data_IF_559088228880
#
_entry.id   IF_559088228880
#
_cell.length_a   1.000
_cell.length_b   1.000
_cell.length_c   1.000
_cell.angle_alpha   90.00
_cell.angle_beta   90.00
_cell.angle_gamma   90.00
#
_symmetry.space_group_name_H-M   'P 1'
#
loop_
_entity.id
_entity.type
_entity.pdbx_description
1 polymer ?
#
# COMPACT_ATOMS: atom_id res chain seq x y z
N UNK A 1 4.32 -18.29 -36.96
CA UNK A 1 3.49 -18.25 -35.12
C UNK A 1 2.62 -17.52 -34.78
N UNK A 2 1.58 -18.51 -35.25
CA UNK A 2 0.17 -18.16 -34.28
C UNK A 2 0.27 -18.37 -32.58
N UNK A 3 -0.12 -17.48 -32.15
CA UNK A 3 -0.71 -17.33 -30.68
C UNK A 3 -1.61 -16.64 -30.23
N UNK A 4 -2.93 -17.00 -30.64
CA UNK A 4 -4.10 -17.25 -29.63
C UNK A 4 -4.62 -15.60 -29.03
N UNK A 5 -5.64 -15.40 -29.79
CA UNK A 5 -6.74 -14.29 -29.18
C UNK A 5 -8.33 -15.12 -29.74
N UNK A 6 -7.79 -16.32 -29.13
CA UNK A 6 -9.09 -17.30 -29.26
C UNK A 6 -10.20 -16.61 -28.00
N UNK A 7 -11.32 -16.38 -28.16
CA UNK A 7 -12.83 -15.95 -27.60
C UNK A 7 -13.38 -14.50 -28.13
N UNK A 8 -14.37 -15.36 -28.98
CA UNK A 8 -15.59 -14.02 -29.49
C UNK A 8 -15.75 -13.63 -28.15
N UNK A 9 -15.25 -12.79 -27.18
CA UNK A 9 -15.82 -12.48 -26.28
C UNK A 9 -16.23 -10.42 -27.04
N UNK A 10 -17.54 -10.25 -27.00
CA UNK A 10 -17.85 -8.87 -27.18
C UNK A 10 -16.96 -8.05 -26.23
N UNK A 11 -16.47 -6.61 -27.04
CA UNK A 11 -15.55 -6.11 -26.71
C UNK A 11 -16.47 -5.18 -25.39
N UNK A 12 -17.84 -5.29 -25.42
CA UNK A 12 -19.05 -4.81 -24.53
C UNK A 12 -18.53 -5.66 -22.97
N UNK A 13 -18.13 -6.91 -23.34
CA UNK A 13 -18.49 -8.01 -22.30
C UNK A 13 -17.05 -7.76 -21.41
N UNK A 14 -15.59 -7.38 -22.30
CA UNK A 14 -14.36 -7.21 -21.67
C UNK A 14 -14.25 -5.88 -20.62
N UNK A 15 -14.80 -4.75 -21.51
CA UNK A 15 -15.18 -3.61 -20.87
C UNK A 15 -16.15 -3.61 -19.17
N UNK A 16 -17.16 -4.19 -19.59
CA UNK A 16 -18.08 -4.84 -18.24
C UNK A 16 -17.40 -5.05 -17.46
N UNK A 17 -16.68 -6.26 -17.37
CA UNK A 17 -15.89 -6.76 -16.64
C UNK A 17 -14.32 -6.21 -15.46
N UNK A 18 -13.69 -5.04 -17.03
CA UNK A 18 -13.03 -4.12 -16.53
C UNK A 18 -13.84 -3.18 -15.36
N UNK A 19 -14.66 -2.77 -15.81
CA UNK A 19 -15.38 -1.63 -15.15
C UNK A 19 -16.34 -2.18 -13.52
N UNK A 20 -16.36 -3.85 -13.73
CA UNK A 20 -16.78 -3.95 -12.34
C UNK A 20 -15.49 -4.27 -11.53
N UNK A 21 -14.50 -5.01 -12.30
CA UNK A 21 -13.56 -4.98 -11.44
C UNK A 21 -12.46 -3.85 -11.25
N UNK A 22 -12.66 -2.89 -11.33
CA UNK A 22 -12.24 -1.55 -11.12
C UNK A 22 -13.32 -0.45 -10.02
N UNK A 23 -14.62 -1.10 -10.02
CA UNK A 23 -15.53 -0.70 -9.30
C UNK A 23 -15.79 1.17 -9.78
N UNK A 24 -15.86 0.94 -11.36
CA UNK A 24 -16.10 2.11 -12.13
C UNK A 24 -17.21 2.34 -12.11
N UNK A 25 -18.32 3.09 -11.21
CA UNK A 25 -20.09 3.15 -11.32
C UNK A 25 -20.10 3.89 -12.07
N UNK A 26 -19.27 5.01 -12.59
CA UNK A 26 -19.68 5.71 -13.80
C UNK A 26 -19.64 5.02 -15.08
N UNK A 27 -18.38 4.62 -14.95
CA UNK A 27 -18.96 3.03 -16.30
C UNK A 27 -19.98 2.61 -16.00
N UNK A 28 -20.11 1.94 -15.10
CA UNK A 28 -21.42 1.26 -14.91
C UNK A 28 -22.85 1.35 -15.29
N UNK A 29 -22.84 2.47 -14.59
CA UNK A 29 -23.99 3.11 -14.98
C UNK A 29 -24.41 3.11 -16.68
N UNK A 30 -23.41 4.02 -17.17
CA UNK A 30 -23.28 4.08 -18.79
C UNK A 30 -23.40 3.00 -19.57
N UNK A 31 -22.61 1.62 -18.57
CA UNK A 31 -22.99 0.39 -19.64
C UNK A 31 -23.87 -0.04 -20.06
N UNK A 32 -24.75 0.03 -18.17
CA UNK A 32 -26.28 -0.52 -17.83
C UNK A 32 -27.01 0.62 -18.48
N UNK A 33 -26.83 1.51 -19.22
CA UNK A 33 -27.92 2.23 -19.73
C UNK A 33 -28.71 2.27 -20.89
N UNK A 34 -27.36 1.49 -21.82
CA UNK A 34 -27.73 1.18 -23.24
C UNK A 34 -28.07 0.28 -23.67
N UNK A 35 -29.88 -0.05 -23.87
CA UNK A 35 -30.04 -1.51 -24.58
C UNK A 35 -29.52 -1.72 -25.54
N UNK A 36 -29.23 -2.66 -26.05
CA UNK A 36 -28.15 -3.36 -27.27
C UNK A 36 -26.74 -3.45 -27.72
N UNK A 37 -26.18 -2.77 -26.52
CA UNK A 37 -24.52 -3.06 -26.82
C UNK A 37 -24.03 -2.37 -27.94
N UNK A 38 -24.02 -1.77 -28.54
CA UNK A 38 -23.33 -0.84 -29.40
C UNK A 38 -23.16 0.43 -28.74
N UNK A 39 -22.18 0.14 -27.93
CA UNK A 39 -21.46 1.50 -27.34
C UNK A 39 -20.48 2.22 -27.72
N UNK A 40 -19.78 1.41 -29.04
CA UNK A 40 -18.94 2.29 -30.21
C UNK A 40 -19.32 3.52 -30.92
N UNK A 41 -20.39 4.35 -30.50
CA UNK A 41 -20.49 5.44 -31.19
C UNK A 41 -21.10 6.89 -30.44
N UNK A 42 -21.84 6.36 -29.55
CA UNK A 42 -22.43 7.78 -29.00
C UNK A 42 -22.01 9.07 -27.87
N UNK A 43 -21.61 8.23 -26.94
CA UNK A 43 -21.27 9.51 -25.73
C UNK A 43 -19.84 10.00 -25.36
N UNK A 44 -18.91 8.48 -24.92
CA UNK A 44 -17.65 8.47 -23.87
C UNK A 44 -16.82 8.60 -25.02
N UNK A 45 -15.70 9.50 -24.65
CA UNK A 45 -14.37 9.74 -25.48
C UNK A 45 -13.73 8.63 -24.74
N UNK A 46 -13.43 7.30 -25.01
CA UNK A 46 -13.10 6.12 -25.54
C UNK A 46 -12.18 6.29 -26.79
N UNK A 47 -10.82 6.88 -27.02
CA UNK A 47 -10.27 6.69 -27.99
C UNK A 47 -10.39 5.12 -28.74
N UNK A 48 -10.91 5.06 -29.67
CA UNK A 48 -10.94 3.59 -30.65
C UNK A 48 -9.51 3.49 -30.90
N UNK A 49 -8.24 4.07 -30.47
CA UNK A 49 -7.12 3.29 -30.15
C UNK A 49 -6.89 2.00 -29.41
N UNK A 50 -6.28 1.07 -29.79
CA UNK A 50 -6.35 -0.04 -29.54
C UNK A 50 -4.64 0.04 -27.78
N UNK A 51 -4.88 0.93 -27.66
CA UNK A 51 -3.93 1.31 -26.25
C UNK A 51 -4.77 1.94 -25.34
N UNK A 52 -6.02 2.47 -25.56
CA UNK A 52 -6.97 3.44 -24.77
C UNK A 52 -7.45 1.89 -23.97
N UNK A 53 -8.22 1.09 -24.73
CA UNK A 53 -9.03 0.09 -24.63
C UNK A 53 -8.00 -1.25 -23.99
N UNK A 54 -6.62 -1.14 -24.36
CA UNK A 54 -6.22 -2.26 -23.95
C UNK A 54 -5.51 -2.17 -22.14
N UNK A 55 -5.38 -0.06 -22.39
CA UNK A 55 -4.52 -0.06 -21.09
C UNK A 55 -6.05 -0.20 -19.75
N UNK A 56 -7.40 0.30 -20.28
CA UNK A 56 -8.55 0.05 -19.43
C UNK A 56 -8.45 -1.58 -18.85
N UNK A 57 -8.27 -2.49 -19.70
CA UNK A 57 -8.79 -3.68 -19.62
C UNK A 57 -8.06 -4.19 -19.29
N UNK A 58 -6.15 -4.30 -19.18
CA UNK A 58 -5.14 -4.36 -18.43
C UNK A 58 -5.00 -4.72 -16.69
N UNK A 59 -5.04 -6.34 -16.69
CA UNK A 59 -5.47 -6.60 -15.36
C UNK A 59 -4.49 -6.23 -14.66
N UNK A 60 -2.96 -5.68 -14.94
CA UNK A 60 -2.17 -5.10 -13.87
C UNK A 60 -2.37 -3.56 -13.79
N UNK A 61 -3.21 -3.01 -14.71
CA UNK A 61 -3.68 -1.66 -14.33
C UNK A 61 -5.05 -1.63 -13.77
N UNK A 62 -5.37 -2.61 -14.20
CA UNK A 62 -7.30 -2.85 -12.88
C UNK A 62 -6.65 -3.20 -11.55
N UNK A 63 -5.59 -4.09 -11.39
CA UNK A 63 -4.88 -4.82 -10.12
C UNK A 63 -4.26 -3.30 -9.22
N UNK A 64 -3.95 -3.03 -10.32
CA UNK A 64 -3.38 -1.27 -9.28
C UNK A 64 -3.91 -0.37 -8.97
N UNK A 65 -5.55 -0.23 -9.71
CA UNK A 65 -6.52 0.51 -9.39
C UNK A 65 -7.50 -0.14 -8.20
N UNK A 66 -7.88 -1.24 -8.62
CA UNK A 66 -8.52 -2.21 -7.98
C UNK A 66 -8.70 -1.65 -5.74
N UNK A 67 -9.64 -1.65 -5.27
CA UNK A 67 -9.82 -0.86 -3.84
C UNK A 67 -9.37 -1.85 -2.77
N UNK A 68 -8.39 -2.35 -3.29
CA UNK A 68 -7.41 -2.83 -2.30
C UNK A 68 -7.01 -1.79 -1.59
N UNK A 69 -6.90 -0.61 -1.89
CA UNK A 69 -7.46 0.84 -0.75
C UNK A 69 -8.29 1.11 0.59
N UNK A 70 -9.25 0.35 0.24
CA UNK A 70 -10.08 0.74 1.39
C UNK A 70 -9.13 -0.09 2.83
N UNK A 71 -9.34 -1.44 2.26
CA UNK A 71 -8.88 -2.41 3.91
C UNK A 71 -6.96 -1.61 3.91
N UNK A 72 -6.17 -1.54 3.13
CA UNK A 72 -4.92 -0.99 3.39
C UNK A 72 -4.73 0.58 4.35
N UNK A 73 -5.66 1.43 3.06
CA UNK A 73 -6.01 2.53 4.10
C UNK A 73 -6.51 2.63 5.81
N UNK A 74 -6.77 1.47 5.86
CA UNK A 74 -8.01 1.14 7.71
C UNK A 74 -6.48 0.94 7.83
N UNK A 75 -5.73 0.09 7.76
CA UNK A 75 -4.84 -0.48 8.24
C UNK A 75 -3.85 0.38 8.68
N UNK A 76 -3.21 0.88 7.58
CA UNK A 76 -2.58 2.17 7.64
C UNK A 76 -2.78 3.68 9.00
N UNK A 77 -3.80 3.16 8.72
CA UNK A 77 -4.39 4.72 10.13
C UNK A 77 -4.51 4.15 11.55
N UNK A 78 -4.64 2.53 11.14
CA UNK A 78 -4.83 1.96 12.30
C UNK A 78 -3.18 2.05 12.78
N UNK A 79 -2.55 1.81 12.60
CA UNK A 79 -1.08 1.44 12.58
C UNK A 79 -0.56 2.99 13.21
N UNK A 80 -0.79 4.29 12.35
CA UNK A 80 -0.64 5.07 12.37
C UNK A 80 -1.49 5.70 13.55
N UNK A 81 -2.81 5.76 13.94
CA UNK A 81 -3.12 6.03 15.60
C UNK A 81 -2.48 5.09 16.76
N UNK A 82 -2.14 3.98 16.39
CA UNK A 82 -1.32 3.21 17.37
C UNK A 82 -0.27 4.12 17.84
N UNK A 83 0.58 4.16 16.69
CA UNK A 83 2.28 4.52 17.52
C UNK A 83 2.04 6.56 17.07
N UNK A 84 1.59 7.10 16.86
CA UNK A 84 1.35 8.51 17.01
C UNK A 84 1.34 8.97 18.10
N UNK A 85 0.95 8.76 19.16
CA UNK A 85 1.29 9.17 20.49
C UNK A 85 2.95 8.79 20.94
N UNK A 86 3.67 7.79 21.13
CA UNK A 86 4.46 7.41 21.38
C UNK A 86 5.81 8.19 20.03
N UNK A 87 5.52 7.91 19.11
CA UNK A 87 6.57 8.98 18.22
C UNK A 87 6.36 10.33 18.48
N UNK A 88 5.07 10.76 18.30
CA UNK A 88 4.98 12.27 17.86
C UNK A 88 5.34 13.56 19.83
N UNK A 89 4.35 12.79 21.19
CA UNK A 89 4.09 12.76 21.60
C UNK A 89 4.94 12.48 23.03
N UNK A 90 5.61 11.19 22.87
CA UNK A 90 6.96 11.12 23.93
C UNK A 90 8.26 10.96 22.85
N UNK A 91 8.18 11.33 21.89
CA UNK A 91 9.15 11.58 20.99
C UNK A 91 10.05 10.39 21.36
N UNK A 92 9.60 9.16 20.87
CA UNK A 92 10.43 7.59 21.31
C UNK A 92 11.05 7.64 19.09
N UNK A 93 12.20 6.53 19.56
CA UNK A 93 12.35 6.31 18.78
C UNK A 93 12.33 4.91 18.23
N UNK A 94 11.35 4.55 16.98
CA UNK A 94 11.29 3.36 17.23
C UNK A 94 11.57 2.98 15.56
N UNK A 95 12.43 1.01 15.33
CA UNK A 95 12.43 1.01 14.32
C UNK A 95 11.75 0.40 13.66
N UNK A 96 11.89 0.92 11.94
CA UNK A 96 10.65 0.41 10.73
C UNK A 96 10.05 -0.82 10.84
N UNK A 97 10.90 -1.74 11.23
CA UNK A 97 10.61 -3.69 11.11
C UNK A 97 9.71 -3.32 12.90
N UNK A 98 9.43 -2.45 13.54
CA UNK A 98 8.31 -2.86 14.13
C UNK A 98 6.79 -1.83 13.92
N UNK A 99 7.32 -0.88 13.17
CA UNK A 99 5.89 -0.41 12.46
C UNK A 99 5.13 -1.93 10.84
N UNK A 100 6.17 -2.14 10.68
CA UNK A 100 6.45 -3.45 9.52
C UNK A 100 5.16 -4.38 10.16
N UNK A 101 6.13 -5.08 11.37
CA UNK A 101 5.57 -6.10 11.94
C UNK A 101 3.98 -5.50 12.20
N UNK A 102 3.62 -4.96 12.91
CA UNK A 102 2.16 -4.80 13.35
C UNK A 102 1.60 -4.60 12.13
N UNK A 103 1.73 -3.83 11.06
CA UNK A 103 1.09 -3.87 9.75
C UNK A 103 0.59 -4.93 9.14
N UNK A 104 1.78 -5.97 9.05
CA UNK A 104 1.54 -7.74 8.60
C UNK A 104 0.86 -8.24 9.59
N UNK A 105 0.76 -8.26 10.64
CA UNK A 105 -0.46 -8.78 12.42
C UNK A 105 -2.03 -8.40 11.45
N UNK A 106 -2.08 -6.98 11.48
CA UNK A 106 -3.57 -6.34 11.20
C UNK A 106 -4.09 -7.10 9.69
N UNK A 107 -3.02 -6.87 8.93
CA UNK A 107 -3.34 -7.43 7.25
C UNK A 107 -3.49 -8.85 7.54
N UNK A 108 -2.84 -9.42 8.10
CA UNK A 108 -2.99 -11.13 8.36
C UNK A 108 -2.21 -12.06 7.52
N UNK A 109 -2.74 -13.31 7.38
CA UNK A 109 -1.89 -14.21 6.63
C UNK A 109 -2.24 -14.03 4.89
N UNK A 110 -2.74 -13.28 4.61
CA UNK A 110 -3.42 -13.39 3.10
C UNK A 110 -2.55 -12.72 2.17
N UNK A 111 -0.87 -12.43 2.76
CA UNK A 111 -0.03 -12.14 1.56
C UNK A 111 0.28 -12.34 0.07
N UNK A 112 -0.33 -11.59 -0.63
CA UNK A 112 0.60 -11.46 -1.72
C UNK A 112 1.72 -10.61 -1.40
N UNK A 113 2.98 -11.26 -1.98
CA UNK A 113 4.26 -10.62 -1.29
C UNK A 113 4.28 -9.70 -1.86
N UNK A 114 3.90 -9.06 -2.93
CA UNK A 114 3.97 -8.01 -3.51
C UNK A 114 3.60 -6.35 -2.96
N UNK A 115 2.79 -6.51 -1.78
CA UNK A 115 2.36 -5.19 -0.97
C UNK A 115 3.21 -5.05 0.20
N UNK A 116 3.33 -5.71 0.55
CA UNK A 116 4.49 -5.69 1.71
C UNK A 116 5.78 -4.60 1.27
N UNK A 117 6.05 -4.40 -0.14
CA UNK A 117 7.18 -4.07 -0.41
C UNK A 117 7.05 -2.29 -0.76
N UNK A 118 5.94 -2.13 -0.50
CA UNK A 118 5.60 -0.43 -0.42
C UNK A 118 5.32 0.05 0.68
N UNK A 119 4.92 -0.92 1.65
CA UNK A 119 4.61 -0.03 3.35
C UNK A 119 4.82 0.64 3.64
N UNK A 120 6.38 0.82 3.70
CA UNK A 120 7.26 2.56 3.98
C UNK A 120 7.17 3.52 3.48
N UNK A 121 6.75 3.24 2.05
CA UNK A 121 5.89 4.71 0.99
C UNK A 121 4.90 4.96 1.29
N UNK A 122 3.62 3.91 1.37
CA UNK A 122 2.05 4.09 2.20
C UNK A 122 2.28 5.08 3.35
N UNK A 123 3.42 4.17 4.41
CA UNK A 123 3.18 4.73 5.70
C UNK A 123 4.05 6.53 6.10
N UNK A 124 5.10 6.84 4.42
CA UNK A 124 5.44 7.69 5.07
C UNK A 124 4.22 8.71 3.73
N UNK A 125 3.65 8.41 2.93
CA UNK A 125 2.61 9.71 2.49
C UNK A 125 1.61 9.82 3.30
N UNK A 126 1.06 8.53 4.16
CA UNK A 126 0.16 8.86 5.22
C UNK A 126 0.37 9.64 6.57
N UNK A 127 1.76 10.18 6.85
CA UNK A 127 2.63 10.72 7.93
C UNK A 127 3.11 11.64 7.25
N UNK A 128 2.75 12.22 5.65
CA UNK A 128 3.05 13.53 5.05
C UNK A 128 3.02 14.95 5.76
N UNK A 129 1.68 14.20 6.53
CA UNK A 129 1.05 15.85 7.46
C UNK A 129 1.33 15.83 8.67
N UNK A 130 1.88 14.37 9.65
CA UNK A 130 2.53 14.61 10.68
C UNK A 130 3.94 14.85 10.54
N UNK A 131 4.26 15.68 11.26
CA UNK A 131 5.88 15.59 11.03
C UNK A 131 6.70 14.39 11.59
N UNK A 132 7.00 13.53 10.52
CA UNK A 132 7.34 12.38 10.99
C UNK A 132 8.97 11.93 10.43
N UNK A 133 10.06 12.02 10.75
CA UNK A 133 11.08 11.57 10.06
C UNK A 133 11.49 10.21 10.20
N UNK A 134 11.45 9.53 8.67
CA UNK A 134 12.40 8.01 8.46
C UNK A 134 14.06 8.15 7.86
N UNK A 135 14.94 7.74 8.99
CA UNK A 135 16.47 7.97 9.17
C UNK A 135 16.68 6.81 8.88
N UNK A 136 17.50 6.58 7.38
CA UNK A 136 17.74 5.48 6.63
C UNK A 136 19.11 5.15 7.52
N UNK A 137 19.02 3.64 7.76
CA UNK A 137 20.81 3.07 8.90
C UNK A 137 21.09 2.19 7.91
N UNK A 138 22.27 2.11 7.73
CA UNK A 138 23.41 0.86 6.61
C UNK A 138 22.88 -0.15 7.39
N UNK A 139 22.26 -1.20 7.01
CA UNK A 139 22.80 -2.51 7.14
C UNK A 139 21.96 -2.77 8.44
N UNK A 140 20.70 -1.64 8.68
CA UNK A 140 19.98 -1.82 9.92
C UNK A 140 18.31 -1.51 8.94
N UNK A 141 17.57 -1.53 10.08
CA UNK A 141 15.69 -1.12 9.88
C UNK A 141 16.02 0.25 9.99
N UNK A 142 15.24 0.91 9.32
CA UNK A 142 15.21 2.46 9.42
C UNK A 142 14.71 3.26 10.87
N UNK A 143 14.93 4.08 11.50
CA UNK A 143 14.32 4.87 12.40
C UNK A 143 13.09 5.66 11.76
N UNK A 144 12.36 5.63 12.85
CA UNK A 144 10.93 6.70 12.58
C UNK A 144 10.68 7.20 14.13
N UNK A 145 10.52 8.32 13.62
CA UNK A 145 10.61 9.11 14.87
C UNK A 145 9.82 10.63 14.63
N UNK A 146 9.65 11.31 15.89
CA UNK A 146 8.85 13.08 15.27
C UNK A 146 10.26 13.46 14.67
N UNK A 147 9.95 14.99 13.63
CA UNK A 147 10.24 15.80 12.60
C UNK A 147 11.16 16.35 13.48
N UNK A 148 10.74 16.50 14.48
CA UNK A 148 11.57 17.85 15.84
C UNK A 148 12.63 16.78 16.37
N UNK A 149 12.36 15.95 16.35
CA UNK A 149 13.64 14.60 16.69
C UNK A 149 15.15 15.06 16.20
N UNK A 150 16.01 15.41 16.53
CA UNK A 150 17.69 15.67 15.74
C UNK A 150 17.66 13.86 15.34
N UNK A 151 18.73 13.69 13.87
CA UNK A 151 19.26 12.44 13.71
C UNK A 151 20.38 12.05 14.80
N UNK A 152 21.43 13.29 15.36
CA UNK A 152 22.35 12.56 16.40
C UNK A 152 21.38 12.15 17.37
N UNK A 153 20.40 13.17 17.97
CA UNK A 153 19.49 11.94 18.97
C UNK A 153 18.83 10.81 18.93
N UNK A 154 18.22 10.66 17.69
CA UNK A 154 17.50 9.69 17.27
C UNK A 154 18.76 8.12 17.21
N UNK A 155 19.74 8.33 16.07
CA UNK A 155 20.79 8.08 16.58
C UNK A 155 21.49 7.16 17.88
N UNK A 156 21.52 8.12 18.83
CA UNK A 156 21.98 7.94 19.88
C UNK A 156 20.51 6.98 20.83
N UNK A 157 19.18 7.21 20.53
CA UNK A 157 18.28 6.71 20.99
C UNK A 157 18.61 5.31 20.55
N UNK A 158 18.08 5.03 19.45
CA UNK A 158 18.46 3.98 19.02
C UNK A 158 19.69 2.67 19.60
N UNK A 159 20.87 3.34 19.79
CA UNK A 159 21.98 2.78 20.14
C UNK A 159 21.14 2.24 21.62
N UNK A 160 21.68 3.21 22.45
CA UNK A 160 20.93 2.72 24.10
C UNK A 160 20.04 1.61 23.87
N UNK A 161 18.63 1.92 23.30
CA UNK A 161 17.52 0.75 22.84
C UNK A 161 18.31 -0.53 22.40
N UNK A 162 19.10 -0.61 21.54
CA UNK A 162 20.01 -1.99 20.97
C UNK A 162 20.97 -2.29 22.42
N UNK A 163 21.61 -1.46 23.05
CA UNK A 163 21.96 -2.12 24.63
C UNK A 163 20.84 -2.52 25.65
N UNK A 164 20.46 -2.13 25.54
CA UNK A 164 19.22 -2.50 26.36
C UNK A 164 18.68 -3.99 26.42
N UNK A 165 18.08 -3.93 25.22
CA UNK A 165 17.85 -5.17 24.04
C UNK A 165 18.99 -6.44 24.26
N UNK A 166 20.29 -5.86 24.26
CA UNK A 166 20.95 -6.68 24.08
C UNK A 166 21.59 -7.52 25.94
N UNK A 167 21.42 -6.78 26.39
CA UNK A 167 21.46 -6.81 28.01
C UNK A 167 20.68 -7.72 28.82
N UNK A 168 19.22 -7.81 28.11
CA UNK A 168 17.81 -8.30 28.74
C UNK A 168 18.25 -9.52 28.05
N UNK A 169 18.94 -9.74 26.87
CA UNK A 169 18.96 -11.14 26.38
C UNK A 169 20.41 -12.08 27.65
N UNK A 170 21.27 -11.13 27.54
CA UNK A 170 21.88 -11.90 28.54
C UNK A 170 21.69 -12.68 29.83
N UNK A 171 20.54 -11.32 30.45
CA UNK A 171 20.62 -11.85 31.66
C UNK A 171 19.10 -13.42 31.96
N UNK A 172 18.19 -13.24 30.18
CA UNK A 172 17.80 -14.23 30.22
C UNK A 172 18.39 -15.97 30.00
N UNK A 173 19.83 -15.60 29.95
CA UNK A 173 20.40 -16.58 29.39
C UNK A 173 21.43 -17.04 30.90
N UNK A 174 21.70 -16.64 31.36
CA UNK A 174 22.04 -16.58 32.63
C UNK A 174 21.08 -17.07 33.73
N UNK A 175 20.17 -16.90 34.00
CA UNK A 175 18.89 -18.09 34.82
C UNK A 175 18.48 -19.39 34.35
N UNK A 176 19.63 -19.69 33.11
CA UNK A 176 18.77 -21.45 32.63
C UNK A 176 20.50 -22.40 33.35
#
# INVERSE_FOLDING_TARGET
>A
MSSIDDKGENLYNRVLDAARRREDQVMLNRLLGVVNGDLVAVEARYHRDKSCVTNYTNERNIAALSPADNNTNIIIQQVIHEFKKAIIEDKQVIPFTKLRHRYIELEGSTMTKGFARNIKRLLQTAWAEVEVAFIPQPGRSDLVCSGTVSVGDAIKKAYLLNQTLADVEEDNLEDL
#
